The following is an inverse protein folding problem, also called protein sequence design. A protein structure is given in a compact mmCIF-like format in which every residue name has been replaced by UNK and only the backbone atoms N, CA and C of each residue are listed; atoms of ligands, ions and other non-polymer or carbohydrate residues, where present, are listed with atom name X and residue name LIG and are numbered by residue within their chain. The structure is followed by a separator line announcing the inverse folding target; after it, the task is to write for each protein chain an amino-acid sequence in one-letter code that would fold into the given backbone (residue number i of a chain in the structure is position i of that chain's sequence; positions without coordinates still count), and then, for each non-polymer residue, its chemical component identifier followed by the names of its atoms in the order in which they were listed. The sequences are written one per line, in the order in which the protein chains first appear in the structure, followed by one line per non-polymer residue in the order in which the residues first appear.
data_IF_811317936901
#
_entry.id   IF_811317936901
#
_cell.length_a   1.000
_cell.length_b   1.000
_cell.length_c   1.000
_cell.angle_alpha   90.00
_cell.angle_beta   90.00
_cell.angle_gamma   90.00
#
_symmetry.space_group_name_H-M   'P 1'
#
loop_
_entity.id
_entity.type
_entity.pdbx_description
1 polymer ?
#
# COMPACT_ATOMS: atom_id res chain seq x y z
N UNK A 1 -3.94 13.63 23.02
CA UNK A 1 -3.59 13.56 21.24
C UNK A 1 -3.89 13.62 20.46
N UNK A 2 -4.56 14.49 19.43
CA UNK A 2 -5.44 14.22 18.27
C UNK A 2 -4.34 13.47 17.24
N UNK A 3 -5.55 12.87 16.34
CA UNK A 3 -4.81 12.22 14.63
C UNK A 3 -3.26 13.10 14.40
N UNK A 4 -4.13 14.54 14.42
CA UNK A 4 -3.08 15.39 12.90
C UNK A 4 -1.91 14.89 14.59
N UNK A 5 -1.32 15.32 15.09
CA UNK A 5 -0.21 15.42 16.08
C UNK A 5 0.37 13.90 16.05
N UNK A 6 -0.94 12.88 16.38
CA UNK A 6 0.35 11.55 16.03
C UNK A 6 0.28 11.08 14.86
N UNK A 7 -0.17 12.10 13.38
CA UNK A 7 0.58 11.57 12.43
C UNK A 7 2.15 12.41 12.25
N UNK A 8 1.72 13.68 12.91
CA UNK A 8 3.17 14.53 12.99
C UNK A 8 4.39 13.20 14.04
N UNK A 9 4.19 13.04 14.51
CA UNK A 9 4.93 12.17 15.17
C UNK A 9 5.46 11.00 13.75
N UNK A 10 4.37 10.35 13.46
CA UNK A 10 4.58 9.20 12.42
C UNK A 10 5.51 9.62 11.59
N UNK A 11 5.10 10.63 11.09
CA UNK A 11 6.11 12.07 9.73
C UNK A 11 7.44 11.62 9.97
N UNK A 12 8.01 11.35 10.90
CA UNK A 12 9.86 11.93 11.46
C UNK A 12 10.22 10.09 11.08
N UNK A 13 9.45 9.41 10.74
CA UNK A 13 9.58 7.74 10.69
C UNK A 13 9.03 7.07 9.51
N UNK A 14 9.04 8.06 8.45
CA UNK A 14 8.40 7.44 6.76
C UNK A 14 9.19 6.74 6.33
N UNK A 15 10.68 7.12 5.96
CA UNK A 15 11.65 6.19 5.10
C UNK A 15 12.04 4.73 6.27
N UNK A 16 11.92 4.90 7.70
CA UNK A 16 11.59 3.88 8.29
C UNK A 16 11.16 2.97 8.42
N UNK A 17 9.74 3.07 8.12
CA UNK A 17 8.78 2.37 7.70
C UNK A 17 8.92 1.87 6.44
N UNK A 18 8.83 2.72 5.38
CA UNK A 18 9.20 2.34 4.11
C UNK A 18 10.03 1.19 3.83
N UNK A 19 11.23 1.12 4.44
CA UNK A 19 12.27 0.54 4.69
C UNK A 19 12.09 -1.15 5.10
N UNK A 20 11.38 -1.02 5.97
CA UNK A 20 11.07 -1.87 6.61
C UNK A 20 9.86 -2.79 6.15
N UNK A 21 8.79 -2.10 5.33
CA UNK A 21 7.63 -2.87 4.12
C UNK A 21 8.42 -4.05 3.79
N UNK A 22 8.11 -5.23 4.07
CA UNK A 22 8.60 -6.62 2.53
C UNK A 22 8.10 -6.01 1.55
N UNK A 23 7.31 -5.44 0.78
CA UNK A 23 6.76 -5.28 -0.47
C UNK A 23 8.03 -3.99 -1.08
N UNK A 24 8.23 -3.47 -0.24
CA UNK A 24 9.13 -2.64 -0.34
C UNK A 24 10.76 -3.09 -1.12
N UNK A 25 11.30 -3.96 0.66
CA UNK A 25 12.33 -4.80 0.19
C UNK A 25 12.41 -5.60 -1.22
N UNK A 26 10.98 -6.64 -1.29
CA UNK A 26 11.04 -7.13 -2.71
C UNK A 26 11.64 -5.91 -3.99
N UNK A 27 10.37 -4.88 -4.24
CA UNK A 27 10.85 -3.93 -5.18
C UNK A 27 12.32 -3.77 -5.42
N UNK A 28 12.86 -3.15 -4.19
CA UNK A 28 14.28 -2.76 -4.20
C UNK A 28 15.51 -4.11 -4.54
N UNK A 29 15.07 -5.34 -4.33
CA UNK A 29 16.31 -6.07 -4.69
C UNK A 29 16.18 -6.15 -6.45
N UNK A 30 14.57 -6.24 -6.78
CA UNK A 30 14.68 -5.89 -8.36
C UNK A 30 15.05 -5.04 -9.03
N UNK A 31 14.96 -3.85 -8.62
CA UNK A 31 15.58 -2.22 -8.76
C UNK A 31 16.91 -2.34 -8.59
N UNK A 32 17.70 -2.89 -7.98
CA UNK A 32 18.96 -3.17 -7.75
C UNK A 32 19.61 -4.05 -9.09
N UNK A 33 18.79 -4.82 -8.83
CA UNK A 33 19.49 -5.89 -10.94
C UNK A 33 18.77 -4.85 -12.05
N UNK A 34 17.86 -4.30 -12.10
CA UNK A 34 17.31 -4.21 -13.06
C UNK A 34 17.11 -2.90 -13.67
N UNK A 35 17.29 -1.42 -12.60
CA UNK A 35 17.08 -0.23 -12.58
C UNK A 35 15.66 0.03 -12.75
N UNK A 36 15.44 0.99 -13.35
CA UNK A 36 14.36 1.36 -13.44
C UNK A 36 13.15 0.35 -14.48
N UNK A 37 14.21 -0.45 -15.63
CA UNK A 37 13.28 -1.11 -15.94
C UNK A 37 12.46 -2.54 -15.32
N UNK A 38 12.63 -2.51 -14.00
CA UNK A 38 11.70 -3.05 -13.01
C UNK A 38 10.37 -2.38 -12.81
N UNK A 39 10.09 -1.04 -12.92
CA UNK A 39 9.00 -0.55 -13.13
C UNK A 39 7.70 -1.15 -14.03
N UNK A 40 7.67 -1.73 -15.34
CA UNK A 40 6.30 -2.49 -16.19
C UNK A 40 6.40 -3.97 -15.32
N UNK A 41 7.39 -4.33 -14.63
CA UNK A 41 7.33 -5.71 -13.84
C UNK A 41 6.57 -5.53 -12.70
N UNK A 42 6.85 -4.64 -11.64
CA UNK A 42 6.22 -4.13 -10.66
C UNK A 42 5.13 -3.42 -10.30
N UNK A 43 4.29 -2.35 -11.44
CA UNK A 43 3.28 -2.32 -12.27
C UNK A 43 2.31 -3.26 -12.42
N UNK A 44 2.83 -4.17 -13.37
CA UNK A 44 1.83 -5.05 -14.30
C UNK A 44 1.20 -5.97 -13.16
N UNK A 45 2.73 -6.91 -11.81
CA UNK A 45 2.09 -7.21 -10.99
C UNK A 45 0.98 -6.92 -9.73
N UNK A 46 1.34 -5.53 -9.58
CA UNK A 46 0.35 -4.82 -8.82
C UNK A 46 -0.66 -4.58 -8.88
N UNK A 47 -0.97 -4.67 -10.61
CA UNK A 47 -2.60 -4.28 -11.01
C UNK A 47 -3.24 -6.30 -11.10
N UNK A 48 -1.85 -7.26 -10.77
CA UNK A 48 -2.93 -8.58 -10.36
C UNK A 48 -3.45 -9.05 -8.79
N UNK A 49 -2.44 -8.40 -7.91
CA UNK A 49 -2.01 -8.76 -6.62
C UNK A 49 -3.59 -8.20 -5.62
N UNK A 50 -4.66 -9.20 -6.52
CA UNK A 50 -5.71 -8.95 -5.54
C UNK A 50 -6.40 -10.54 -5.42
N UNK A 51 -7.14 -10.93 -4.72
CA UNK A 51 -7.71 -12.49 -3.88
C UNK A 51 -6.54 -13.05 -4.10
N UNK A 52 -5.42 -12.96 -3.38
CA UNK A 52 -4.23 -13.62 -3.14
C UNK A 52 -4.64 -14.91 -2.12
N UNK A 53 -4.19 -16.43 -2.85
CA UNK A 53 -4.29 -17.42 -2.22
C UNK A 53 -3.50 -17.33 -0.63
N UNK A 54 -2.62 -16.27 -0.07
CA UNK A 54 -1.63 -16.08 0.66
C UNK A 54 -1.85 -14.58 1.11
N UNK A 55 -0.01 -14.71 2.42
CA UNK A 55 0.32 -13.70 2.49
C UNK A 55 0.21 -12.62 1.54
N UNK A 56 0.30 -11.21 1.07
CA UNK A 56 1.06 -9.94 0.28
C UNK A 56 2.59 -10.40 0.44
N UNK A 57 3.11 -9.78 1.57
CA UNK A 57 4.13 -9.92 1.62
C UNK A 57 5.11 -11.43 1.15
N UNK A 58 4.51 -12.45 1.12
CA UNK A 58 4.84 -13.80 0.88
C UNK A 58 4.86 -13.67 -0.89
N UNK A 59 3.66 -13.31 -1.12
CA UNK A 59 3.86 -13.13 -2.76
C UNK A 59 4.32 -12.17 -3.52
N UNK A 60 4.89 -11.30 -2.81
CA UNK A 60 6.04 -9.77 -3.46
C UNK A 60 7.45 -10.90 -3.28
N UNK A 61 7.41 -10.89 -2.20
CA UNK A 61 8.83 -12.13 -2.32
C UNK A 61 8.93 -12.99 -3.39
N UNK A 62 7.77 -13.46 -3.35
CA UNK A 62 8.03 -14.80 -4.87
C UNK A 62 8.45 -13.87 -5.92
N UNK A 63 7.36 -13.50 -6.13
CA UNK A 63 7.20 -11.94 -7.37
C UNK A 63 9.01 -11.90 -7.59
N UNK A 64 9.71 -11.34 -6.58
CA UNK A 64 10.87 -10.37 -7.04
C UNK A 64 12.00 -11.62 -7.26
N UNK A 65 11.79 -13.35 -6.23
CA UNK A 65 12.74 -13.88 -6.50
C UNK A 65 12.59 -14.70 -7.87
N UNK A 66 11.52 -15.12 -8.41
CA UNK A 66 11.33 -15.92 -9.48
C UNK A 66 11.60 -14.66 -11.04
N UNK A 67 11.58 -13.57 -11.06
CA UNK A 67 12.48 -12.19 -11.82
C UNK A 67 13.99 -12.50 -11.45
N UNK A 68 14.20 -12.49 -10.48
CA UNK A 68 15.58 -12.30 -10.51
C UNK A 68 16.23 -13.71 -10.54
N UNK A 69 15.62 -14.77 -10.72
CA UNK A 69 15.77 -15.78 -11.32
C UNK A 69 15.96 -16.17 -12.61
N UNK A 70 14.82 -15.95 -13.28
CA UNK A 70 14.20 -16.23 -15.10
C UNK A 70 13.77 -14.47 -15.47
N UNK A 71 14.69 -13.67 -15.89
CA UNK A 71 14.65 -12.40 -16.12
C UNK A 71 14.10 -12.49 -17.53
N UNK A 72 13.70 -13.22 -18.36
CA UNK A 72 13.49 -13.55 -19.54
C UNK A 72 12.19 -13.91 -19.69
N UNK A 73 11.39 -14.24 -18.34
CA UNK A 73 9.91 -14.81 -18.83
C UNK A 73 9.25 -13.55 -18.39
N UNK A 74 7.66 -13.86 -18.90
CA UNK A 74 6.61 -12.83 -18.67
C UNK A 74 5.90 -12.59 -17.05
N UNK A 75 5.42 -12.04 -16.95
CA UNK A 75 4.52 -11.49 -16.16
C UNK A 75 3.37 -12.83 -16.03
N UNK A 76 2.94 -13.40 -17.01
CA UNK A 76 2.13 -14.55 -16.66
C UNK A 76 2.54 -15.98 -16.83
N UNK A 77 4.10 -16.09 -17.40
CA UNK A 77 5.02 -16.96 -16.57
C UNK A 77 4.61 -16.78 -15.08
N UNK A 78 4.90 -16.01 -15.07
CA UNK A 78 5.05 -16.03 -13.15
C UNK A 78 3.72 -16.23 -12.87
N UNK A 79 2.25 -15.57 -13.55
CA UNK A 79 1.23 -15.50 -12.52
C UNK A 79 0.71 -17.22 -12.70
N UNK A 80 1.50 -17.84 -13.36
CA UNK A 80 0.87 -19.81 -13.51
C UNK A 80 1.99 -20.60 -13.30
N UNK A 81 2.98 -19.65 -12.87
CA UNK A 81 4.22 -20.56 -11.35
C UNK A 81 3.67 -20.08 -10.15
N UNK A 82 3.12 -19.30 -10.08
CA UNK A 82 2.67 -18.93 -8.60
C UNK A 82 2.27 -19.16 -7.49
N UNK A 83 2.60 -19.59 -6.10
CA UNK A 83 2.25 -20.87 -5.43
C UNK A 83 1.11 -19.48 -4.77
N UNK A 84 1.09 -18.80 -4.53
CA UNK A 84 0.22 -17.15 -4.32
C UNK A 84 -0.86 -16.45 -4.98
N UNK A 85 -0.78 -16.52 -6.43
CA UNK A 85 -1.74 -16.04 -6.77
C UNK A 85 -2.36 -16.90 -7.84
N UNK A 86 -3.06 -17.85 -7.10
CA UNK A 86 -3.61 -19.13 -7.92
C UNK A 86 -5.09 -18.72 -8.22
N UNK A 87 -6.32 -17.93 -7.16
CA UNK A 87 -7.36 -17.47 -7.75
C UNK A 87 -7.66 -16.47 -9.12
N UNK A 88 -8.35 -16.84 -10.01
CA UNK A 88 -8.91 -16.06 -11.17
C UNK A 88 -7.82 -15.46 -11.99
N UNK A 89 -6.47 -16.91 -11.96
CA UNK A 89 -6.05 -16.57 -13.16
C UNK A 89 -6.12 -16.06 -14.64
N UNK A 90 -7.27 -16.82 -15.15
CA UNK A 90 -7.66 -15.96 -16.62
C UNK A 90 -8.14 -14.27 -16.30
N UNK A 91 -9.03 -14.34 -15.35
CA UNK A 91 -8.97 -13.06 -15.52
C UNK A 91 -7.58 -12.08 -14.87
N UNK A 92 -7.11 -12.19 -14.28
CA UNK A 92 -5.71 -11.60 -14.32
C UNK A 92 -4.98 -11.47 -15.86
N UNK A 93 -4.77 -12.29 -16.65
CA UNK A 93 -4.01 -13.08 -17.45
C UNK A 93 -4.91 -11.72 -18.00
N UNK A 94 -6.25 -11.81 -18.55
CA UNK A 94 -7.08 -10.82 -19.57
C UNK A 94 -6.97 -9.14 -18.49
N UNK A 95 -6.52 -8.81 -16.85
CA UNK A 95 -6.02 -7.40 -17.11
C UNK A 95 -4.78 -7.20 -17.50
N UNK A 96 -3.84 -8.12 -17.88
CA UNK A 96 -2.62 -8.39 -18.32
C UNK A 96 -2.29 -7.59 -19.31
N UNK A 97 -3.19 -8.61 -20.45
CA UNK A 97 -3.11 -8.39 -21.80
C UNK A 97 -4.17 -7.00 -22.10
N UNK A 98 -4.98 -6.25 -21.43
CA UNK A 98 -5.22 -4.84 -21.13
C UNK A 98 -4.08 -3.70 -21.23
N UNK A 99 -3.70 -4.24 -19.46
CA UNK A 99 -2.38 -3.72 -19.37
C UNK A 99 -1.07 -3.32 -20.30
N UNK A 100 -0.80 -4.03 -21.43
CA UNK A 100 0.07 -4.69 -22.15
C UNK A 100 0.76 -3.27 -22.66
N UNK A 101 0.05 -3.06 -23.45
CA UNK A 101 0.30 -1.78 -23.97
C UNK A 101 1.06 -0.02 -23.47
N UNK A 102 0.22 0.19 -22.14
CA UNK A 102 0.68 1.08 -21.27
C UNK A 102 1.95 0.48 -20.67
N UNK A 103 1.99 -0.73 -20.18
CA UNK A 103 3.10 -1.64 -19.90
C UNK A 103 4.49 -1.02 -20.65
N UNK A 104 4.19 -1.50 -22.30
CA UNK A 104 5.18 -1.20 -23.20
C UNK A 104 5.47 0.24 -22.89
N UNK A 105 4.60 1.42 -23.30
CA UNK A 105 5.14 2.89 -23.16
C UNK A 105 6.16 3.09 -21.84
N UNK A 106 5.50 2.16 -20.29
CA UNK A 106 6.71 2.71 -19.50
C UNK A 106 7.67 1.77 -19.48
N UNK A 107 7.99 0.76 -20.18
CA UNK A 107 9.18 0.06 -20.56
C UNK A 107 10.35 0.93 -21.23
N UNK A 108 9.17 1.54 -22.08
CA UNK A 108 10.24 2.31 -23.40
C UNK A 108 11.08 3.64 -22.86
N UNK A 109 10.04 4.33 -21.58
CA UNK A 109 10.15 5.80 -20.95
C UNK A 109 10.36 5.51 -19.52
N UNK A 110 10.41 4.23 -18.64
CA UNK A 110 10.38 4.57 -16.97
C UNK A 110 10.09 6.02 -16.43
N UNK A 111 11.27 6.79 -16.46
CA UNK A 111 11.44 7.92 -15.88
C UNK A 111 10.37 9.00 -15.97
N UNK A 112 9.22 9.18 -17.38
CA UNK A 112 8.28 9.79 -17.36
C UNK A 112 7.73 9.44 -16.31
N UNK A 113 7.28 8.25 -15.79
CA UNK A 113 5.96 7.75 -14.79
C UNK A 113 6.51 8.05 -13.66
N UNK A 114 7.39 8.92 -13.19
CA UNK A 114 7.76 9.47 -11.68
C UNK A 114 6.99 10.49 -11.67
N UNK A 115 5.64 10.93 -12.33
CA UNK A 115 4.93 11.91 -12.39
C UNK A 115 3.89 10.70 -12.30
N UNK A 116 3.37 10.92 -10.80
CA UNK A 116 2.05 9.51 -10.70
C UNK A 116 0.70 9.92 -10.98
N UNK A 117 0.60 11.17 -10.95
CA UNK A 117 -0.70 11.98 -11.78
C UNK A 117 -0.91 10.99 -13.45
N UNK A 118 0.59 11.29 -13.41
CA UNK A 118 0.44 10.95 -15.32
C UNK A 118 0.08 9.08 -15.08
N UNK A 119 0.85 8.46 -14.26
CA UNK A 119 0.55 7.05 -14.36
C UNK A 119 -1.18 6.47 -13.71
N UNK A 120 -1.65 7.58 -13.11
CA UNK A 120 -2.90 7.22 -12.39
C UNK A 120 -3.71 7.24 -13.92
N UNK A 121 -3.35 8.46 -14.48
CA UNK A 121 -4.63 8.75 -15.82
C UNK A 121 -4.36 8.00 -16.83
N UNK A 122 -3.07 7.37 -17.23
CA UNK A 122 -3.04 6.47 -18.06
C UNK A 122 -3.89 4.98 -17.51
N UNK A 123 -3.47 4.83 -15.99
CA UNK A 123 -4.14 3.28 -15.58
C UNK A 123 -5.76 3.63 -16.12
N UNK A 124 -6.28 4.67 -15.38
CA UNK A 124 -7.68 5.26 -15.62
C UNK A 124 -8.19 4.33 -16.89
N UNK A 125 -7.67 5.29 -17.66
CA UNK A 125 -7.95 4.95 -19.18
C UNK A 125 -7.54 3.45 -19.78
N UNK A 126 -6.66 3.20 -19.76
CA UNK A 126 -6.57 1.57 -19.76
C UNK A 126 -7.29 0.63 -19.48
N UNK A 127 -7.71 0.75 -17.92
CA UNK A 127 -8.56 0.14 -16.93
C UNK A 127 -9.84 0.45 -17.55
N UNK A 128 -10.11 1.76 -17.92
CA UNK A 128 -11.74 1.71 -18.00
C UNK A 128 -12.09 2.07 -15.93
N UNK A 129 -11.31 2.62 -15.49
CA UNK A 129 -11.60 2.55 -13.66
C UNK A 129 -11.67 4.58 -13.70
N UNK A 130 -12.34 4.63 -12.57
CA UNK A 130 -12.37 5.73 -11.48
C UNK A 130 -11.18 6.30 -11.04
N UNK A 131 -10.02 5.41 -10.53
CA UNK A 131 -8.69 5.81 -10.31
C UNK A 131 -8.49 5.51 -9.02
N UNK A 132 -9.97 5.91 -8.14
CA UNK A 132 -9.68 5.19 -6.65
C UNK A 132 -9.51 3.57 -5.95
N UNK A 133 -9.86 2.74 -7.16
CA UNK A 133 -10.07 1.37 -6.76
C UNK A 133 -8.49 0.87 -6.22
N UNK A 134 -8.71 0.11 -5.51
CA UNK A 134 -7.84 -0.31 -4.40
C UNK A 134 -6.35 -1.04 -5.11
N UNK A 135 -6.42 -1.80 -6.46
CA UNK A 135 -5.29 -2.10 -7.50
C UNK A 135 -4.76 -1.17 -8.31
N UNK A 136 -5.30 0.16 -8.41
CA UNK A 136 -5.03 0.88 -9.04
C UNK A 136 -3.99 2.01 -8.20
N UNK A 137 -4.64 2.36 -6.98
CA UNK A 137 -4.36 3.02 -6.38
C UNK A 137 -2.37 2.23 -5.94
N UNK A 138 -2.80 0.95 -5.19
CA UNK A 138 -2.06 0.15 -5.27
C UNK A 138 -0.68 -0.23 -6.41
N UNK A 139 -1.10 0.26 -7.07
CA UNK A 139 -0.03 0.04 -8.54
C UNK A 139 0.41 1.46 -8.67
N UNK A 140 0.15 2.52 -7.96
CA UNK A 140 1.30 3.70 -7.83
C UNK A 140 1.69 3.58 -6.77
N UNK A 141 1.53 2.95 -5.41
CA UNK A 141 2.37 2.77 -4.16
C UNK A 141 3.40 1.93 -4.46
N UNK A 142 3.50 1.44 -5.41
CA UNK A 142 4.36 0.25 -5.52
C UNK A 142 5.73 0.44 -6.75
N UNK A 143 4.60 1.13 -7.73
CA UNK A 143 5.26 2.26 -8.64
C UNK A 143 6.38 3.55 -8.06
N UNK A 144 5.45 3.81 -6.94
CA UNK A 144 6.78 4.75 -5.69
C UNK A 144 7.88 4.44 -5.06
N UNK A 145 7.74 2.66 -5.08
CA UNK A 145 8.24 2.07 -4.35
C UNK A 145 9.86 1.89 -4.92
N UNK A 146 9.31 1.61 -6.71
CA UNK A 146 10.60 1.68 -7.85
C UNK A 146 11.45 2.75 -7.19
N UNK A 147 10.66 3.92 -7.64
CA UNK A 147 11.54 5.17 -7.86
C UNK A 147 12.05 5.73 -6.36
N UNK A 148 11.38 5.23 -5.37
CA UNK A 148 12.41 5.60 -3.98
C UNK A 148 13.62 4.59 -4.22
N UNK A 149 13.41 3.04 -4.37
CA UNK A 149 14.22 2.28 -4.48
C UNK A 149 15.40 3.06 -5.27
N UNK A 150 15.31 3.87 -6.43
CA UNK A 150 16.09 4.22 -7.64
C UNK A 150 16.49 5.18 -7.50
N UNK A 151 16.32 5.98 -5.84
CA UNK A 151 16.62 7.14 -5.44
C UNK A 151 16.20 8.71 -6.59
N UNK A 152 14.73 8.50 -7.29
CA UNK A 152 14.29 9.04 -8.06
C UNK A 152 13.19 10.03 -7.38
N UNK A 153 13.31 11.06 -7.47
CA UNK A 153 12.04 12.13 -6.88
C UNK A 153 10.76 11.74 -8.02
N UNK A 154 9.87 11.78 -7.22
CA UNK A 154 8.78 11.77 -7.08
C UNK A 154 7.36 12.30 -7.15
N UNK A 155 6.97 13.11 -8.27
CA UNK A 155 5.99 14.14 -8.25
C UNK A 155 4.40 13.55 -8.44
N UNK A 156 3.81 14.39 -7.92
CA UNK A 156 1.91 13.68 -7.44
C UNK A 156 1.77 13.48 -6.40
N UNK A 157 0.85 12.72 -5.37
CA UNK A 157 0.52 11.91 -4.68
C UNK A 157 -0.45 10.74 -4.83
N UNK A 158 -0.85 10.04 -3.97
CA UNK A 158 -1.54 8.57 -4.50
C UNK A 158 -2.56 8.80 -2.87
N UNK A 159 -3.54 7.99 -3.49
CA UNK A 159 -4.99 8.06 -3.03
C UNK A 159 -4.86 6.96 -1.46
N UNK A 160 -5.05 6.93 -0.20
CA UNK A 160 -4.98 6.01 0.71
C UNK A 160 -5.49 4.66 -0.33
N UNK A 161 -4.60 3.02 -0.38
CA UNK A 161 -5.35 1.98 -0.14
C UNK A 161 -6.09 1.46 0.84
N UNK A 162 -7.40 2.01 0.65
CA UNK A 162 -8.49 1.75 1.52
C UNK A 162 -8.98 -0.38 1.28
N UNK A 163 -8.76 -1.01 2.50
CA UNK A 163 -8.72 -2.20 2.76
C UNK A 163 -9.23 -2.45 4.07
N UNK A 164 -9.73 -3.59 4.70
CA UNK A 164 -10.23 -3.71 6.09
C UNK A 164 -9.73 -3.67 6.85
N UNK A 165 -7.83 -3.57 7.18
CA UNK A 165 -7.11 -3.25 8.29
C UNK A 165 -6.84 -1.63 8.73
N UNK A 166 -7.06 -1.03 7.22
CA UNK A 166 -7.09 0.60 7.28
C UNK A 166 -8.81 0.80 7.92
N UNK A 167 -9.76 0.35 7.28
CA UNK A 167 -11.07 0.63 7.61
C UNK A 167 -10.87 -0.12 9.20
N UNK A 168 -10.09 -0.88 9.66
CA UNK A 168 -10.57 -0.96 11.02
C UNK A 168 -10.02 -0.09 11.60
N UNK A 169 -8.96 0.53 11.57
CA UNK A 169 -8.27 1.78 12.09
C UNK A 169 -8.77 3.22 12.10
N UNK A 170 -9.54 2.88 10.46
CA UNK A 170 -10.38 4.50 10.17
C UNK A 170 -11.26 4.91 11.12
N UNK A 171 -12.22 3.11 11.22
CA UNK A 171 -13.41 3.09 12.28
C UNK A 171 -12.59 3.79 13.95
N UNK A 172 -11.72 2.82 14.18
CA UNK A 172 -11.03 3.00 15.62
C UNK A 172 -10.95 4.37 15.79
N UNK A 173 -10.46 5.10 15.35
CA UNK A 173 -9.85 6.21 15.26
C UNK A 173 -10.92 7.16 15.44
N UNK A 174 -12.20 6.94 15.12
CA UNK A 174 -13.39 7.98 15.10
C UNK A 174 -13.39 8.59 13.85
N UNK A 175 -12.70 8.87 12.91
CA UNK A 175 -12.66 9.87 11.92
C UNK A 175 -13.70 9.15 10.74
N UNK A 176 -14.12 8.24 10.74
CA UNK A 176 -15.65 8.11 9.85
C UNK A 176 -16.73 7.37 11.20
N UNK A 177 -17.51 7.65 11.24
CA UNK A 177 -18.30 6.67 12.42
C UNK A 177 -19.29 6.23 11.92
N UNK A 178 -18.66 4.86 11.01
CA UNK A 178 -19.20 3.36 10.35
C UNK A 178 -17.91 2.56 10.59
N UNK A 179 -19.07 1.05 10.58
CA UNK A 179 -17.86 -0.05 10.46
C UNK A 179 -17.56 -0.54 9.41
N UNK A 180 -16.25 -0.82 9.89
CA UNK A 180 -15.00 -1.38 8.61
C UNK A 180 -15.68 -1.93 7.68
N UNK A 181 -16.77 -2.60 7.51
CA UNK A 181 -17.32 -2.89 6.14
C UNK A 181 -18.05 -1.75 5.34
N UNK A 182 -18.80 -1.32 6.51
CA UNK A 182 -19.88 -0.35 5.83
C UNK A 182 -18.59 1.20 5.18
N UNK A 183 -17.56 1.32 5.48
CA UNK A 183 -16.29 2.15 5.67
C UNK A 183 -15.17 1.53 4.03
N UNK A 184 -15.79 -0.09 3.73
CA UNK A 184 -14.94 -0.47 2.79
C UNK A 184 -16.36 -0.45 1.68
N UNK A 185 -17.54 -0.25 1.51
CA UNK A 185 -19.13 -0.56 0.86
C UNK A 185 -19.18 0.89 0.63
N UNK A 186 -19.23 1.99 1.12
CA UNK A 186 -20.60 3.21 1.17
C UNK A 186 -19.59 4.16 1.87
N UNK A 187 -18.38 4.39 2.57
CA UNK A 187 -17.54 5.60 3.12
C UNK A 187 -16.67 5.01 2.83
N UNK A 188 -15.98 4.98 1.24
CA UNK A 188 -14.77 4.64 1.12
C UNK A 188 -14.31 5.81 1.05
N UNK A 189 -14.63 6.75 -0.29
CA UNK A 189 -14.12 7.96 -0.89
C UNK A 189 -14.04 8.82 0.46
N UNK A 190 -14.87 8.89 1.31
CA UNK A 190 -15.06 9.48 2.72
C UNK A 190 -13.95 9.56 3.52
N UNK A 191 -13.47 8.73 4.15
CA UNK A 191 -12.94 7.60 4.46
C UNK A 191 -11.20 8.00 3.99
N UNK A 192 -10.91 7.98 2.79
CA UNK A 192 -9.95 8.11 1.96
C UNK A 192 -9.55 10.35 2.42
N UNK A 193 -10.89 11.10 1.82
CA UNK A 193 -10.81 12.09 1.97
C UNK A 193 -10.18 12.96 3.37
N UNK A 194 -10.50 12.09 4.34
CA UNK A 194 -10.73 12.82 5.50
C UNK A 194 -9.59 12.50 6.02
N UNK A 195 -8.65 10.85 5.59
CA UNK A 195 -7.03 10.79 5.89
C UNK A 195 -5.88 11.75 5.14
N UNK A 196 -6.66 12.23 3.84
CA UNK A 196 -6.06 13.04 2.96
C UNK A 196 -5.67 14.72 3.78
N UNK A 197 -6.63 14.59 4.85
CA UNK A 197 -7.34 16.18 4.97
C UNK A 197 -6.18 16.18 6.27
N UNK A 198 -6.26 15.11 7.29
CA UNK A 198 -5.06 15.23 8.30
C UNK A 198 -4.06 15.10 7.91
N UNK A 199 -3.41 14.52 6.90
CA UNK A 199 -2.10 14.57 6.20
C UNK A 199 -1.61 15.83 6.22
N UNK A 200 -2.60 16.73 5.27
CA UNK A 200 -2.51 18.06 4.78
C UNK A 200 -2.26 18.87 5.76
N UNK A 201 -2.61 18.55 6.92
CA UNK A 201 -2.34 19.59 8.08
C UNK A 201 -1.15 19.42 8.74
N UNK A 202 -0.70 18.29 8.61
CA UNK A 202 1.14 18.05 9.05
C UNK A 202 1.83 17.92 7.50
N UNK A 203 1.47 18.53 6.57
CA UNK A 203 2.24 18.45 5.13
C UNK A 203 2.73 17.11 4.80
N UNK A 204 2.14 16.12 5.35
CA UNK A 204 2.57 14.55 4.65
C UNK A 204 1.62 14.64 3.30
N UNK A 205 2.57 13.49 2.43
CA UNK A 205 1.98 13.23 1.14
C UNK A 205 1.33 12.29 1.47
N UNK A 206 -0.05 11.82 1.37
CA UNK A 206 -0.57 10.61 1.25
C UNK A 206 -0.43 9.26 0.65
N UNK A 207 0.55 9.41 0.19
CA UNK A 207 1.41 7.91 -0.66
C UNK A 207 2.32 7.28 1.09
N UNK A 208 2.55 8.33 1.83
CA UNK A 208 3.22 7.69 2.83
C UNK A 208 2.43 7.13 4.24
N UNK A 209 1.43 7.41 4.24
CA UNK A 209 -0.03 7.09 5.07
C UNK A 209 0.18 5.86 4.89
N UNK A 210 -0.03 4.78 3.83
CA UNK A 210 -0.59 3.19 3.85
C UNK A 210 0.85 2.76 4.22
N UNK A 211 2.22 2.87 3.95
CA UNK A 211 3.10 2.31 5.36
C UNK A 211 2.98 2.69 6.86
N UNK A 212 2.70 3.89 7.12
CA UNK A 212 2.50 4.72 8.44
C UNK A 212 1.68 4.38 9.35
N UNK A 213 0.32 3.70 8.61
CA UNK A 213 -0.48 3.17 8.97
C UNK A 213 -0.43 1.55 8.89
N UNK A 214 -0.39 1.04 7.68
CA UNK A 214 -0.88 -0.34 7.75
C UNK A 214 0.16 -1.35 8.36
N UNK A 215 1.54 -0.72 8.44
CA UNK A 215 2.02 -1.87 8.91
C UNK A 215 2.44 -1.39 10.58
N UNK A 216 1.84 -0.71 11.41
CA UNK A 216 1.46 -0.73 13.01
C UNK A 216 -0.25 -1.40 12.80
N UNK A 217 -0.54 -1.08 12.02
CA UNK A 217 -2.42 -1.85 12.20
C UNK A 217 -2.25 -3.90 11.92
N UNK A 218 -0.78 -3.86 11.74
CA UNK A 218 -1.14 -5.70 12.14
C UNK A 218 -1.46 -6.18 13.56
N UNK A 219 -2.51 -6.80 13.28
CA UNK A 219 -3.20 -7.54 14.07
C UNK A 219 -4.08 -6.93 14.67
N UNK A 220 -4.19 -5.55 14.17
CA UNK A 220 -5.27 -4.24 15.00
C UNK A 220 -6.78 -5.03 14.97
N UNK A 221 -7.14 -5.92 13.85
CA UNK A 221 -8.62 -6.23 14.13
C UNK A 221 -8.82 -7.25 15.12
N UNK A 222 -7.81 -8.20 15.13
CA UNK A 222 -7.79 -9.06 16.07
C UNK A 222 -7.96 -8.27 17.32
N UNK A 223 -7.27 -8.04 17.97
CA UNK A 223 -7.07 -7.31 19.36
C UNK A 223 -8.17 -6.27 19.68
N UNK A 224 -8.80 -5.77 18.46
CA UNK A 224 -9.77 -4.65 18.92
C UNK A 224 -11.17 -5.54 19.25
N UNK A 225 -11.53 -7.14 18.77
CA UNK A 225 -12.26 -7.55 19.17
C UNK A 225 -12.11 -8.16 20.92
N UNK A 226 -10.78 -8.16 21.86
CA UNK A 226 -10.26 -8.09 22.72
C UNK A 226 -10.57 -6.86 23.75
N UNK A 227 -10.62 -5.64 22.99
CA UNK A 227 -11.01 -4.85 23.16
C UNK A 227 -9.77 -3.46 22.90
N UNK A 228 -10.40 -2.00 22.87
CA UNK A 228 -9.74 -1.08 22.87
C UNK A 228 -8.15 -0.90 23.33
N UNK A 229 -7.91 -1.21 25.00
CA UNK A 229 -6.56 -1.46 25.08
C UNK A 229 -5.86 -2.16 24.57
N UNK A 230 -5.74 -4.05 24.50
CA UNK A 230 -5.37 -4.31 23.66
C UNK A 230 -5.08 -3.89 22.30
N UNK A 231 -6.06 -3.82 21.16
CA UNK A 231 -5.70 -2.85 20.41
C UNK A 231 -4.89 -1.74 20.18
N UNK A 232 -4.77 -1.10 21.52
CA UNK A 232 -3.72 0.35 21.56
C UNK A 232 -2.27 -0.26 22.51
N UNK A 233 -2.58 -1.35 23.25
CA UNK A 233 -1.19 -2.06 22.97
C UNK A 233 -0.55 -2.83 21.74
N UNK A 234 -1.48 -3.43 21.53
CA UNK A 234 -0.92 -4.12 20.04
C UNK A 234 -0.57 -3.39 18.91
N UNK A 235 -1.06 -1.93 18.71
CA UNK A 235 -0.49 -1.20 17.59
C UNK A 235 0.73 -0.37 18.41
N UNK A 236 0.55 -0.34 19.67
CA UNK A 236 2.34 0.25 20.35
C UNK A 236 3.13 -0.41 19.67
N UNK A 237 3.04 -1.49 20.07
CA UNK A 237 3.95 -2.84 20.19
C UNK A 237 5.17 -2.93 18.84
N UNK A 238 3.98 -2.99 17.43
CA UNK A 238 4.04 -2.68 16.54
C UNK A 238 4.79 -1.61 15.98
N UNK A 239 4.55 -0.43 16.62
CA UNK A 239 5.35 1.16 16.61
C UNK A 239 6.69 0.89 16.98
N UNK A 240 6.52 0.43 18.16
CA UNK A 240 8.34 0.33 18.69
C UNK A 240 9.26 -0.98 17.95
N UNK A 241 8.51 -1.63 17.29
CA UNK A 241 9.88 -2.51 16.34
C UNK A 241 9.50 -2.28 15.32
N UNK A 242 9.03 -0.93 14.29
CA UNK A 242 9.09 -0.58 13.46
C UNK A 242 10.51 0.74 13.98
N UNK A 243 10.66 0.44 15.26
CA UNK A 243 11.56 1.78 16.10
C UNK A 243 10.93 3.41 15.85
N UNK A 244 9.94 3.43 16.67
CA UNK A 244 9.46 4.70 17.35
C UNK A 244 9.86 4.31 18.69
N UNK A 245 9.88 5.43 19.53
CA UNK A 245 10.05 5.65 20.94
C UNK A 245 8.55 5.01 21.58
N UNK A 246 8.84 4.87 22.74
CA UNK A 246 7.93 3.97 23.67
C UNK A 246 7.38 4.81 23.68
N UNK A 247 7.10 5.87 24.68
CA UNK A 247 6.38 6.85 24.77
C UNK A 247 5.74 7.23 23.63
N UNK A 248 6.35 8.12 22.31
CA UNK A 248 5.37 8.22 21.53
C UNK A 248 4.52 6.98 20.50
N UNK A 249 4.98 6.05 20.71
CA UNK A 249 4.18 4.52 20.44
C UNK A 249 2.97 4.57 20.95
N UNK A 250 2.88 5.24 22.45
CA UNK A 250 1.56 4.98 23.29
C UNK A 250 0.66 5.83 23.03
N UNK A 251 1.39 7.28 22.62
CA UNK A 251 0.55 8.32 23.22
C UNK A 251 0.01 8.60 21.42
N UNK A 252 0.87 8.10 20.46
CA UNK A 252 -0.22 7.67 19.21
C UNK A 252 -0.94 6.40 18.82
N UNK A 253 -0.97 5.30 19.45
CA UNK A 253 -1.81 4.38 20.01
C UNK A 253 -2.95 4.76 20.33
N UNK A 254 -2.80 5.93 21.38
CA UNK A 254 -4.34 5.95 22.31
C UNK A 254 -5.15 7.24 21.22
N UNK A 255 -4.20 7.93 20.46
CA UNK A 255 -4.69 9.22 19.25
C UNK A 255 -5.45 8.09 18.20
N UNK A 256 -4.76 7.10 17.95
CA UNK A 256 -5.49 6.63 16.78
C UNK A 256 -6.69 5.29 17.14
N UNK A 257 -6.74 4.87 18.17
CA UNK A 257 -7.17 3.86 18.46
C UNK A 257 -8.19 4.41 20.02
N UNK A 258 -9.34 5.44 19.02
CA UNK A 258 -10.28 5.72 20.63
C UNK A 258 -11.54 5.35 20.62
N UNK A 259 -11.94 4.09 19.99
CA UNK A 259 -13.38 3.57 20.40
C UNK A 259 -12.85 2.17 19.77
N UNK A 260 -13.80 1.05 20.36
CA UNK A 260 -13.86 -0.21 19.98
C UNK A 260 -14.82 -0.11 18.77
N UNK A 261 -14.42 -0.84 17.57
CA UNK A 261 -15.02 -0.95 16.23
C UNK A 261 -15.61 -3.05 15.99
N UNK A 262 -16.70 -3.04 16.20
CA UNK A 262 -17.12 -4.11 15.91
C UNK A 262 -16.99 -4.53 14.31
N UNK A 263 -16.58 -5.64 13.91
CA UNK A 263 -16.24 -6.32 12.96
C UNK A 263 -17.70 -6.55 12.24
#
# INVERSE_FOLDING_TARGET
MEIEEALRVLKKYVDKFEEEDPQFKAIKRLVNKYGLKALPLVVGNALISYRLTGRGEDYWTEFSQFFLDNPNKTLVDFLYSSKYNRAQRKQKEGRLKRAQPLLKKIEEDPERYSDLNLLLEELKKTLKAKGTEKTIVFALKMAYYVFKAAGKEVKGDVPLPMDLRISALTCASGLVDASPDEIMNEHRDEAIRKWEEEARKVGLKTLHLDALLWLPARGLREALKEGVEEARRTFAENLVRLGVDEEEAREVAKALIRKQCKP
#
